data_IF_736500997194
#
_entry.id   IF_736500997194
#
_cell.length_a   1.000
_cell.length_b   1.000
_cell.length_c   1.000
_cell.angle_alpha   90.00
_cell.angle_beta   90.00
_cell.angle_gamma   90.00
#
_symmetry.space_group_name_H-M   'P 1'
#
loop_
_entity.id
_entity.type
_entity.pdbx_description
1 polymer ?
#
# COMPACT_ATOMS: atom_id res chain seq x y z
N UNK A 1 -39.70 18.69 -59.41
CA UNK A 1 -38.62 18.90 -58.84
C UNK A 1 -38.70 18.03 -57.61
N UNK A 2 -37.84 17.07 -57.26
CA UNK A 2 -37.29 16.02 -56.75
C UNK A 2 -36.07 16.34 -55.55
N UNK A 3 -37.03 16.42 -54.58
CA UNK A 3 -35.79 17.06 -53.32
C UNK A 3 -35.19 15.66 -53.02
N UNK A 4 -33.96 15.64 -52.63
CA UNK A 4 -32.49 14.53 -52.56
C UNK A 4 -32.64 14.24 -51.10
N UNK A 5 -33.23 13.63 -50.06
CA UNK A 5 -32.65 13.59 -48.81
C UNK A 5 -31.68 13.46 -48.26
N UNK A 6 -30.58 13.71 -48.47
CA UNK A 6 -28.72 13.00 -48.11
C UNK A 6 -29.34 13.01 -46.85
N UNK A 7 -29.03 11.36 -46.33
CA UNK A 7 -29.14 10.83 -44.71
C UNK A 7 -27.58 10.99 -44.49
N UNK A 8 -27.06 11.69 -43.48
CA UNK A 8 -25.68 11.68 -43.22
C UNK A 8 -25.62 10.75 -42.34
N UNK A 9 -25.30 9.73 -42.07
CA UNK A 9 -25.41 8.88 -41.37
C UNK A 9 -24.06 9.05 -40.34
N UNK A 10 -23.96 9.84 -39.14
CA UNK A 10 -22.83 9.89 -38.43
C UNK A 10 -22.14 8.57 -37.34
N UNK A 11 -21.56 7.89 -37.77
CA UNK A 11 -21.08 6.68 -37.75
C UNK A 11 -19.96 7.23 -36.18
N UNK A 12 -20.69 7.18 -35.43
CA UNK A 12 -20.11 7.29 -34.12
C UNK A 12 -18.91 6.20 -33.80
N UNK A 13 -17.49 6.60 -34.29
CA UNK A 13 -16.36 5.79 -33.74
C UNK A 13 -16.34 5.73 -31.75
N UNK A 14 -16.85 5.17 -31.42
CA UNK A 14 -16.54 4.99 -30.29
C UNK A 14 -15.26 4.17 -29.92
N UNK A 15 -13.92 5.42 -29.89
CA UNK A 15 -12.61 5.13 -29.17
C UNK A 15 -12.72 4.52 -28.06
N UNK A 16 -13.00 3.68 -27.66
CA UNK A 16 -12.56 2.74 -26.33
C UNK A 16 -11.22 3.12 -26.18
N UNK A 17 -10.83 4.33 -25.23
CA UNK A 17 -9.63 4.51 -24.49
C UNK A 17 -8.94 2.86 -23.66
N UNK A 18 -8.67 2.36 -23.94
CA UNK A 18 -7.81 1.36 -23.37
C UNK A 18 -6.83 1.82 -22.28
N UNK A 19 -7.06 2.14 -21.01
CA UNK A 19 -6.66 2.33 -20.19
C UNK A 19 -4.84 1.59 -20.13
N UNK A 20 -4.20 2.40 -20.40
CA UNK A 20 -2.99 1.52 -19.90
C UNK A 20 -3.02 0.81 -19.20
N UNK A 21 -2.08 -0.01 -19.60
CA UNK A 21 -2.38 -1.49 -18.53
C UNK A 21 -1.51 -0.79 -17.53
N UNK A 22 -1.96 -1.09 -16.12
CA UNK A 22 -1.76 -1.09 -14.94
C UNK A 22 -0.22 -2.15 -15.05
N UNK A 23 0.80 -1.73 -15.63
CA UNK A 23 2.10 -2.37 -15.46
C UNK A 23 1.92 -3.38 -14.26
N UNK A 24 1.87 -4.49 -14.66
CA UNK A 24 1.57 -5.47 -13.91
C UNK A 24 2.66 -5.82 -12.94
N UNK A 25 3.31 -4.80 -12.12
CA UNK A 25 4.57 -4.75 -11.14
C UNK A 25 4.32 -6.24 -10.24
N UNK A 26 4.73 -7.22 -10.33
CA UNK A 26 4.93 -8.28 -9.66
C UNK A 26 5.54 -7.89 -8.31
N UNK A 27 4.35 -8.29 -7.83
CA UNK A 27 3.89 -7.71 -5.78
C UNK A 27 4.73 -8.41 -5.28
N UNK A 28 5.96 -7.62 -4.83
CA UNK A 28 6.79 -8.37 -3.58
C UNK A 28 6.52 -8.87 -2.61
N UNK A 29 4.75 -9.36 -1.79
CA UNK A 29 4.43 -9.79 -0.84
C UNK A 29 4.75 -11.07 0.17
N UNK A 30 5.74 -10.46 1.15
CA UNK A 30 6.14 -11.73 1.76
C UNK A 30 5.40 -12.05 3.04
N UNK A 31 4.50 -11.28 3.59
CA UNK A 31 3.94 -11.17 4.99
C UNK A 31 2.31 -11.14 4.68
N UNK A 32 1.64 -10.47 3.73
CA UNK A 32 0.53 -10.07 3.15
C UNK A 32 0.05 -11.05 2.50
N UNK A 33 -1.32 -11.14 2.31
CA UNK A 33 -1.85 -12.26 1.04
C UNK A 33 -1.26 -11.99 -0.41
N UNK A 34 -1.17 -12.66 -1.06
CA UNK A 34 -1.03 -12.32 -2.24
C UNK A 34 -2.12 -12.11 -2.92
N UNK A 35 -3.12 -12.49 -2.69
CA UNK A 35 -4.90 -12.31 -3.61
C UNK A 35 -5.20 -10.74 -2.91
N UNK A 36 -4.76 -10.31 -2.16
CA UNK A 36 -5.19 -8.86 -1.36
C UNK A 36 -5.53 -8.02 -2.22
N UNK A 37 -6.68 -7.27 -2.02
CA UNK A 37 -7.14 -6.35 -2.96
C UNK A 37 -6.29 -5.29 -3.50
N UNK A 38 -6.20 -3.93 -4.20
CA UNK A 38 -5.36 -2.93 -4.46
C UNK A 38 -5.54 -1.88 -3.21
N UNK A 39 -7.10 -1.82 -2.69
CA UNK A 39 -7.84 -1.39 -2.07
C UNK A 39 -7.50 -1.00 -0.71
N UNK A 40 -7.39 -2.65 -0.05
CA UNK A 40 -6.58 -2.87 1.20
C UNK A 40 -5.40 -2.68 0.99
N UNK A 41 -4.72 -3.02 0.25
CA UNK A 41 -3.35 -3.13 0.43
C UNK A 41 -2.65 -1.45 0.97
N UNK A 42 -3.41 -0.66 -0.11
CA UNK A 42 -2.90 0.68 -0.10
C UNK A 42 -3.23 1.40 1.44
N UNK A 43 -4.63 1.08 1.60
CA UNK A 43 -5.40 1.61 2.95
C UNK A 43 -4.34 0.55 4.37
N UNK A 44 -3.67 -0.50 3.70
CA UNK A 44 -2.88 -0.99 5.08
C UNK A 44 -1.45 -0.46 5.11
N UNK A 45 -0.58 0.05 3.78
CA UNK A 45 0.22 0.99 3.99
C UNK A 45 0.50 2.41 4.33
N UNK A 46 -1.31 2.89 4.17
CA UNK A 46 -1.48 4.10 4.57
C UNK A 46 -1.66 4.28 6.21
N UNK A 47 -2.29 3.12 6.65
CA UNK A 47 -2.62 2.40 7.95
C UNK A 47 -0.69 2.72 8.68
N UNK A 48 0.52 2.04 8.61
CA UNK A 48 1.23 1.63 8.65
C UNK A 48 2.40 3.35 8.81
N UNK A 49 1.72 4.20 7.51
CA UNK A 49 3.10 5.27 7.33
C UNK A 49 2.14 6.27 8.76
N UNK A 50 0.88 6.41 8.56
CA UNK A 50 0.29 7.26 10.26
C UNK A 50 0.50 6.59 11.60
N UNK A 51 0.88 5.56 11.39
CA UNK A 51 1.15 4.55 12.51
C UNK A 51 2.54 4.85 13.50
N UNK A 52 3.47 4.64 12.03
CA UNK A 52 4.90 4.88 12.25
C UNK A 52 5.41 6.48 11.92
N UNK A 53 4.10 7.65 11.46
CA UNK A 53 4.56 8.94 10.66
C UNK A 53 6.13 9.10 10.29
N UNK A 54 5.54 7.76 9.02
CA UNK A 54 6.92 7.90 8.11
C UNK A 54 5.98 8.34 6.91
N UNK A 55 6.82 8.84 5.67
CA UNK A 55 6.54 8.79 4.71
C UNK A 55 6.52 7.25 3.43
N UNK A 56 6.76 6.94 2.36
CA UNK A 56 6.54 5.82 1.57
C UNK A 56 7.87 5.22 1.33
N UNK A 57 8.16 6.35 1.74
CA UNK A 57 10.14 5.96 0.75
C UNK A 57 11.07 6.10 1.85
N UNK A 58 10.37 5.66 3.17
CA UNK A 58 11.39 5.16 4.48
C UNK A 58 10.92 3.74 4.34
N UNK A 59 10.57 3.28 3.40
CA UNK A 59 10.57 1.63 3.47
C UNK A 59 10.71 1.47 1.79
N UNK A 60 10.05 2.10 1.32
CA UNK A 60 10.26 1.98 -0.62
C UNK A 60 11.47 2.55 -1.13
N UNK A 61 12.29 1.78 -2.09
CA UNK A 61 13.08 2.63 -2.45
C UNK A 61 12.67 3.79 -3.56
N UNK A 62 13.77 4.81 -4.56
CA UNK A 62 13.39 4.97 -5.25
C UNK A 62 13.80 4.59 -6.49
N UNK A 63 13.21 4.36 -7.66
CA UNK A 63 13.89 4.38 -8.97
C UNK A 63 15.12 4.65 -9.42
N UNK A 64 15.75 4.29 -10.14
CA UNK A 64 17.19 4.79 -10.22
C UNK A 64 16.94 5.72 -11.10
N UNK A 65 15.97 5.61 -12.57
CA UNK A 65 15.49 6.56 -13.44
C UNK A 65 15.10 7.91 -13.42
N UNK A 66 14.32 7.30 -12.24
CA UNK A 66 13.40 8.67 -11.77
C UNK A 66 13.16 8.53 -9.91
N UNK A 67 13.92 9.39 -9.72
CA UNK A 67 14.40 9.46 -8.33
C UNK A 67 12.30 9.91 -7.57
N UNK A 68 11.48 10.38 -7.89
CA UNK A 68 10.29 10.49 -7.75
C UNK A 68 9.52 9.67 -7.78
N UNK A 69 9.76 8.29 -8.17
CA UNK A 69 9.00 7.20 -8.41
C UNK A 69 9.80 6.35 -7.44
N UNK A 70 8.99 5.32 -6.79
CA UNK A 70 9.18 4.32 -5.51
C UNK A 70 8.76 3.32 -6.73
N UNK A 71 9.67 2.14 -6.29
CA UNK A 71 9.75 0.82 -6.55
C UNK A 71 9.58 0.16 -5.98
N UNK A 72 7.91 -0.33 -5.75
CA UNK A 72 7.43 -0.90 -4.12
C UNK A 72 7.28 -2.12 -4.35
N UNK A 73 7.83 -3.41 -5.67
CA UNK A 73 8.33 -4.74 -5.05
C UNK A 73 10.17 -4.65 -4.47
N UNK A 74 10.64 -3.46 -4.83
CA UNK A 74 12.37 -4.04 -4.74
C UNK A 74 12.27 -3.87 -3.23
N UNK A 75 13.40 -4.88 -2.25
CA UNK A 75 13.61 -5.06 -1.00
C UNK A 75 15.22 -4.20 -0.90
N UNK A 76 15.72 -3.42 -1.47
CA UNK A 76 16.75 -2.70 -1.58
C UNK A 76 16.95 -1.68 -0.47
N UNK A 77 15.51 -1.50 0.49
CA UNK A 77 15.70 -0.64 1.75
C UNK A 77 15.58 -1.70 3.09
N UNK A 78 16.24 -1.94 3.55
CA UNK A 78 16.33 -2.84 5.05
C UNK A 78 15.00 -2.30 5.96
N UNK A 79 14.60 -1.23 5.71
CA UNK A 79 13.76 -0.95 6.78
C UNK A 79 12.39 -1.81 6.80
N UNK A 80 12.05 -2.16 4.95
CA UNK A 80 11.08 -2.69 4.67
C UNK A 80 11.25 -4.65 4.84
N UNK A 81 12.32 -4.89 4.88
CA UNK A 81 12.47 -6.31 6.06
C UNK A 81 12.10 -6.25 7.16
N UNK A 82 12.69 -5.19 8.06
CA UNK A 82 12.55 -5.08 9.58
C UNK A 82 11.00 -4.44 10.11
N UNK A 83 10.51 -3.77 8.97
CA UNK A 83 8.68 -3.88 8.89
C UNK A 83 8.25 -5.32 8.91
N UNK A 84 8.61 -5.79 7.81
CA UNK A 84 7.46 -7.76 7.65
C UNK A 84 8.02 -7.86 8.88
N UNK A 85 9.42 -7.93 9.60
CA UNK A 85 9.41 -8.62 11.13
C UNK A 85 8.39 -8.90 12.22
N UNK A 86 8.64 -7.25 12.35
CA UNK A 86 7.56 -5.94 13.09
C UNK A 86 5.71 -6.87 12.62
N UNK A 87 5.71 -6.86 11.50
CA UNK A 87 4.50 -7.30 11.29
C UNK A 87 3.79 -8.67 11.67
N UNK A 88 5.04 -9.64 11.48
CA UNK A 88 4.78 -11.00 11.64
C UNK A 88 4.98 -11.31 13.47
N UNK A 89 5.95 -10.45 14.21
CA UNK A 89 5.66 -9.90 15.95
C UNK A 89 4.63 -9.69 16.38
N UNK A 90 3.72 -8.98 15.35
CA UNK A 90 2.58 -8.25 16.05
C UNK A 90 1.21 -9.04 15.52
N UNK A 91 1.59 -10.05 14.53
CA UNK A 91 0.72 -11.21 14.15
C UNK A 91 0.47 -12.16 15.22
N UNK A 92 1.47 -12.54 15.61
CA UNK A 92 2.16 -13.16 17.12
C UNK A 92 2.00 -12.62 18.08
N UNK A 93 1.56 -11.86 18.58
CA UNK A 93 1.73 -11.47 19.56
C UNK A 93 -0.58 -11.20 19.61
N UNK A 94 -0.82 -10.79 18.64
CA UNK A 94 -2.40 -10.61 18.12
C UNK A 94 -3.02 -12.26 18.51
N UNK A 95 -2.61 -13.13 18.44
CA UNK A 95 -3.24 -14.75 18.03
C UNK A 95 -2.55 -15.01 19.17
N UNK A 96 -1.45 -15.36 19.88
CA UNK A 96 -1.13 -15.96 21.18
C UNK A 96 -1.68 -15.65 22.11
N UNK A 97 -1.60 -14.42 22.61
CA UNK A 97 -2.19 -13.97 23.34
C UNK A 97 -3.81 -12.96 23.60
N UNK A 98 -3.88 -12.50 22.45
CA UNK A 98 -5.33 -11.79 22.12
C UNK A 98 -6.37 -12.82 21.74
N UNK A 99 -6.24 -14.11 21.12
CA UNK A 99 -6.92 -14.93 20.28
C UNK A 99 -7.49 -13.80 19.33
N UNK A 100 -6.67 -13.33 18.80
CA UNK A 100 -6.83 -12.38 17.61
C UNK A 100 -6.63 -13.32 16.22
N UNK A 101 -6.82 -13.51 15.25
CA UNK A 101 -6.43 -13.34 13.84
C UNK A 101 -6.57 -12.11 12.75
N UNK A 102 -5.86 -11.76 12.62
CA UNK A 102 -5.33 -10.64 11.52
C UNK A 102 -6.30 -10.82 10.40
N UNK A 103 -7.17 -10.58 10.07
CA UNK A 103 -7.38 -9.91 8.80
C UNK A 103 -6.93 -9.23 8.07
N UNK A 104 -6.13 -9.20 6.96
CA UNK A 104 -5.33 -7.90 6.22
C UNK A 104 -6.28 -7.45 5.36
N UNK A 105 -7.12 -6.63 5.80
CA UNK A 105 -8.63 -5.27 5.21
C UNK A 105 -8.82 -3.98 5.80
N UNK A 106 -9.36 -3.54 4.99
CA UNK A 106 -8.86 -2.12 4.86
C UNK A 106 -10.38 -1.38 6.29
N UNK A 107 -9.74 -0.82 7.45
CA UNK A 107 -10.42 -0.55 8.91
C UNK A 107 -10.43 -1.48 9.53
N UNK A 108 -9.42 -2.99 9.57
CA UNK A 108 -9.77 -3.61 10.59
C UNK A 108 -9.00 -3.43 11.84
N UNK A 109 -9.31 -3.58 13.05
CA UNK A 109 -8.81 -3.09 14.16
C UNK A 109 -8.07 -4.56 14.61
N UNK A 110 -7.00 -4.13 15.08
CA UNK A 110 -6.00 -4.89 16.03
C UNK A 110 -5.76 -4.53 17.84
N UNK A 111 -5.95 -5.68 18.60
CA UNK A 111 -5.80 -5.75 19.74
C UNK A 111 -4.34 -4.73 20.19
N UNK A 112 -3.03 -5.58 19.15
CA UNK A 112 -2.06 -4.91 19.27
C UNK A 112 -1.64 -4.42 18.03
N UNK A 113 -1.42 -3.17 17.29
CA UNK A 113 -0.77 -2.72 16.46
C UNK A 113 0.18 -1.97 16.56
N UNK A 114 1.07 -1.53 15.49
CA UNK A 114 2.30 -0.93 15.65
C UNK A 114 2.27 0.15 16.23
N UNK A 115 1.53 1.01 16.42
CA UNK A 115 1.16 2.45 17.26
C UNK A 115 1.43 2.14 18.57
N UNK A 116 0.70 0.77 19.33
CA UNK A 116 0.80 0.43 20.20
C UNK A 116 2.07 0.35 21.24
N UNK A 117 3.52 0.33 20.14
CA UNK A 117 4.73 0.06 20.48
C UNK A 117 4.94 1.66 20.25
N UNK A 118 5.21 1.85 18.79
CA UNK A 118 5.44 3.17 18.70
C UNK A 118 5.80 4.37 18.78
N UNK A 119 3.70 4.62 18.87
CA UNK A 119 3.71 6.19 19.85
C UNK A 119 3.69 6.64 18.07
N UNK A 120 3.82 6.88 17.19
CA UNK A 120 3.69 7.63 15.92
C UNK A 120 5.48 7.94 15.91
N UNK A 121 6.33 7.02 16.13
CA UNK A 121 7.88 7.30 15.95
C UNK A 121 7.97 5.71 15.22
N UNK A 122 8.82 6.23 14.21
CA UNK A 122 9.43 5.09 13.16
C UNK A 122 10.15 4.06 14.24
N UNK A 123 11.39 4.49 15.54
CA UNK A 123 11.72 3.95 16.31
C UNK A 123 11.49 4.39 17.76
N UNK A 124 10.77 3.43 18.43
CA UNK A 124 10.48 3.48 19.51
C UNK A 124 11.13 3.85 20.75
N UNK A 125 12.43 4.36 20.84
CA UNK A 125 13.65 4.27 21.55
C UNK A 125 13.86 6.31 21.73
N UNK A 126 12.72 6.68 20.22
CA UNK A 126 12.89 8.07 20.08
C UNK A 126 12.06 8.68 20.96
N UNK A 127 11.02 7.89 21.23
CA UNK A 127 9.88 8.40 22.92
C UNK A 127 10.66 9.15 23.70
N UNK A 128 11.95 8.78 24.26
CA UNK A 128 12.41 9.32 25.15
C UNK A 128 13.67 10.87 25.11
N UNK A 129 13.81 10.77 23.50
CA UNK A 129 14.91 11.98 23.65
C UNK A 129 13.67 13.37 22.91
N UNK A 130 12.55 13.47 23.18
CA UNK A 130 11.46 14.65 23.24
C UNK A 130 11.25 15.28 24.75
N UNK A 131 11.51 14.56 25.24
CA UNK A 131 11.27 14.57 26.90
C UNK A 131 12.40 15.65 27.49
N UNK A 132 13.36 16.39 26.64
CA UNK A 132 14.07 17.04 27.43
C UNK A 132 14.36 18.46 26.82
#
# INVERSE_FOLDING_TARGET
MIVFFVFVSFVFIGIAATRPDAKNYERNLKVLPKDISDNDLDSIMDTYSKQLNVACDFCHASSKEDKQNLVYPSDDKPEKEITRQMMRMTAAINKDYFNYTIVYKAGEEMAVSCFTCHDGFARPEMKHEKKQ
#
